data_IF_395139634175
#
_entry.id   IF_395139634175
#
_cell.length_a   1.000
_cell.length_b   1.000
_cell.length_c   1.000
_cell.angle_alpha   90.00
_cell.angle_beta   90.00
_cell.angle_gamma   90.00
#
_symmetry.space_group_name_H-M   'P 1'
#
loop_
_entity.id
_entity.type
_entity.pdbx_description
1 polymer ?
#
# COMPACT_ATOMS: atom_id res chain seq x y z
N UNK A 1 -9.73 26.57 34.99
CA UNK A 1 -9.95 26.10 33.91
C UNK A 1 -9.01 25.65 33.20
N UNK A 2 -8.82 24.25 32.38
CA UNK A 2 -7.39 23.80 32.36
C UNK A 2 -7.30 24.29 30.69
N UNK A 3 -6.39 24.33 30.37
CA UNK A 3 -5.68 25.00 28.64
C UNK A 3 -5.53 23.07 27.96
N UNK A 4 -6.90 22.43 27.70
CA UNK A 4 -5.95 21.81 26.66
C UNK A 4 -4.99 21.89 25.89
N UNK A 5 -3.46 21.24 25.89
CA UNK A 5 -2.45 21.31 24.86
C UNK A 5 -2.48 20.63 23.56
N UNK A 6 -2.93 21.33 22.62
CA UNK A 6 -2.63 20.82 21.06
C UNK A 6 -1.43 19.80 21.11
N UNK A 7 -1.92 18.65 20.47
CA UNK A 7 -0.61 17.49 20.61
C UNK A 7 0.01 18.14 19.09
N UNK A 8 1.66 17.32 19.21
CA UNK A 8 1.89 17.60 18.33
C UNK A 8 1.08 17.48 16.54
N UNK A 9 1.65 18.23 15.76
CA UNK A 9 1.35 18.31 14.51
C UNK A 9 1.58 17.45 13.49
N UNK A 10 0.84 16.71 13.53
CA UNK A 10 0.68 15.32 12.16
C UNK A 10 1.32 15.89 11.39
N UNK A 11 2.50 14.75 10.52
CA UNK A 11 3.19 15.28 9.44
C UNK A 11 2.25 14.93 8.42
N UNK A 12 1.79 16.32 7.79
CA UNK A 12 0.99 15.88 6.47
C UNK A 12 2.55 16.02 5.34
N UNK A 13 2.01 14.96 4.43
CA UNK A 13 3.27 15.26 3.00
C UNK A 13 2.77 16.86 2.57
N UNK A 14 3.76 17.63 2.41
CA UNK A 14 3.67 18.81 2.02
C UNK A 14 4.87 18.59 1.03
N UNK A 15 4.52 18.77 0.07
CA UNK A 15 5.47 19.56 -0.87
C UNK A 15 6.09 20.56 -1.15
N UNK A 16 7.23 20.66 -0.86
CA UNK A 16 8.10 21.92 -0.50
C UNK A 16 8.79 22.10 -2.00
N UNK A 17 8.43 23.31 -2.65
CA UNK A 17 9.11 23.84 -4.50
C UNK A 17 10.85 24.16 -4.03
N UNK A 18 11.09 24.35 -2.96
CA UNK A 18 12.42 24.70 -2.67
C UNK A 18 13.50 23.48 -2.41
N UNK A 19 13.30 22.40 -2.52
CA UNK A 19 14.07 21.37 -2.00
C UNK A 19 14.01 20.63 -3.97
N UNK A 20 15.53 20.33 -3.77
CA UNK A 20 16.09 19.91 -4.82
C UNK A 20 15.47 18.32 -5.03
N UNK A 21 13.98 17.59 -5.65
CA UNK A 21 13.86 16.75 -5.56
C UNK A 21 14.88 15.80 -6.56
N UNK A 22 15.50 14.80 -5.65
CA UNK A 22 16.09 13.65 -6.80
C UNK A 22 15.52 12.17 -6.51
N UNK A 23 15.40 11.77 -7.53
CA UNK A 23 14.84 10.34 -7.38
C UNK A 23 16.21 9.41 -7.46
N UNK A 24 16.34 8.57 -6.28
CA UNK A 24 16.89 7.37 -5.76
C UNK A 24 16.39 5.95 -5.45
N UNK A 25 17.09 5.08 -5.26
CA UNK A 25 17.29 3.71 -4.68
C UNK A 25 16.64 3.53 -3.63
N UNK A 26 16.24 3.09 -2.96
CA UNK A 26 16.30 3.24 -1.57
C UNK A 26 16.75 1.57 -1.46
N UNK A 27 17.63 1.82 -0.41
CA UNK A 27 17.82 0.69 0.33
C UNK A 27 16.79 -0.08 1.18
N UNK A 28 16.46 -0.97 1.45
CA UNK A 28 15.17 -2.33 1.11
C UNK A 28 16.43 -2.85 1.88
N UNK A 29 15.07 -3.80 3.12
CA UNK A 29 15.06 -4.87 3.66
C UNK A 29 14.26 -5.99 4.09
N UNK A 30 14.21 -7.25 4.49
CA UNK A 30 12.84 -7.88 4.62
C UNK A 30 13.06 -8.74 3.48
N UNK A 31 11.85 -9.22 2.47
CA UNK A 31 11.19 -9.94 2.10
C UNK A 31 10.32 -8.92 0.54
N UNK A 32 10.92 -8.55 0.18
CA UNK A 32 10.60 -7.59 -0.57
C UNK A 32 9.72 -8.21 -2.10
N UNK A 33 8.17 -7.46 -2.33
CA UNK A 33 7.69 -8.58 -3.19
C UNK A 33 8.05 -8.38 -4.74
N UNK A 34 8.05 -9.42 -5.41
CA UNK A 34 8.73 -9.54 -6.79
C UNK A 34 8.23 -8.48 -7.90
N UNK A 35 8.67 -8.24 -9.04
CA UNK A 35 7.91 -7.35 -10.36
C UNK A 35 6.90 -7.43 -10.37
N UNK A 36 6.18 -6.17 -10.65
CA UNK A 36 4.65 -6.48 -10.81
C UNK A 36 4.19 -5.17 -11.55
N UNK A 37 3.17 -5.14 -12.00
CA UNK A 37 2.30 -3.52 -12.73
C UNK A 37 0.66 -3.99 -12.36
N UNK A 38 0.37 -2.87 -11.94
CA UNK A 38 -1.02 -2.69 -11.97
C UNK A 38 -1.51 -2.84 -9.89
N UNK A 39 -0.65 -3.09 -9.08
CA UNK A 39 -1.05 -3.26 -7.65
C UNK A 39 -1.35 -1.99 -7.27
N UNK A 40 -2.10 -2.34 -6.57
CA UNK A 40 -3.07 -1.08 -5.54
C UNK A 40 -2.44 -0.92 -4.38
N UNK A 41 -1.94 0.36 -4.26
CA UNK A 41 -1.14 0.38 -2.64
C UNK A 41 -1.63 1.93 -2.16
N UNK A 42 -2.07 1.93 -0.68
CA UNK A 42 -2.09 2.74 0.03
C UNK A 42 -0.96 2.93 1.42
N UNK A 43 -0.91 4.45 1.88
CA UNK A 43 -0.27 4.54 3.47
C UNK A 43 -1.27 4.68 4.63
N UNK A 44 -1.12 3.83 5.58
CA UNK A 44 -1.86 3.56 6.83
C UNK A 44 -0.88 3.84 7.89
N UNK A 45 -1.08 4.67 8.73
CA UNK A 45 -0.48 4.67 9.65
C UNK A 45 1.57 4.68 9.62
N UNK A 46 1.80 5.22 8.94
CA UNK A 46 3.29 5.06 8.31
C UNK A 46 3.80 4.23 7.89
N UNK A 47 3.00 3.23 7.13
CA UNK A 47 3.38 2.01 6.58
C UNK A 47 2.37 2.02 5.12
N UNK A 48 3.57 1.70 4.35
CA UNK A 48 2.83 1.26 2.59
C UNK A 48 2.34 0.11 2.06
N UNK A 49 1.39 -0.19 2.63
CA UNK A 49 0.27 -1.17 2.21
C UNK A 49 -0.07 -1.98 0.39
N UNK A 50 0.54 -2.89 0.20
CA UNK A 50 0.44 -3.62 -1.54
C UNK A 50 -0.49 -4.62 -1.39
N UNK A 51 -1.15 -4.42 -2.61
CA UNK A 51 -2.21 -5.97 -3.11
C UNK A 51 -1.83 -6.21 -4.17
N UNK A 52 -1.73 -7.26 -4.73
CA UNK A 52 -1.85 -8.21 -5.98
C UNK A 52 -0.91 -7.21 -7.13
N UNK A 53 -1.62 -7.09 -8.28
CA UNK A 53 -0.89 -6.59 -9.59
C UNK A 53 -0.58 -7.70 -10.38
N UNK A 54 0.40 -7.61 -11.78
CA UNK A 54 0.69 -8.87 -12.43
C UNK A 54 2.05 -9.16 -12.53
N UNK A 55 2.11 -9.89 -12.32
CA UNK A 55 3.76 -10.69 -12.24
C UNK A 55 4.91 -10.77 -13.11
N UNK A 56 3.89 -10.64 -14.03
CA UNK A 56 4.78 -11.15 -15.48
C UNK A 56 3.85 -12.76 -16.08
N UNK A 57 3.97 -13.68 -15.18
CA UNK A 57 3.34 -14.90 -15.13
C UNK A 57 2.08 -15.07 -15.07
N UNK A 58 1.25 -14.12 -14.57
CA UNK A 58 0.24 -14.10 -13.89
C UNK A 58 -0.40 -12.87 -12.70
N UNK A 59 -1.85 -12.77 -12.59
CA UNK A 59 -2.51 -11.91 -11.56
C UNK A 59 -1.77 -12.51 -10.46
N UNK A 60 -1.68 -11.89 -8.89
CA UNK A 60 -1.35 -12.16 -7.79
C UNK A 60 -2.18 -11.03 -7.09
N UNK A 61 -2.26 -12.56 -5.95
CA UNK A 61 -3.39 -11.89 -4.72
C UNK A 61 -2.40 -12.00 -2.91
N UNK A 62 -1.25 -11.41 -3.86
CA UNK A 62 -0.46 -11.71 -2.05
C UNK A 62 -0.80 -9.93 -1.65
N UNK A 63 0.01 -10.13 -0.43
CA UNK A 63 -0.46 -8.66 0.65
C UNK A 63 1.10 -8.47 0.84
N UNK A 64 1.44 -6.99 1.09
CA UNK A 64 2.93 -6.89 1.65
C UNK A 64 2.50 -5.39 2.18
N UNK A 65 3.39 -5.19 3.42
CA UNK A 65 3.36 -3.77 3.71
C UNK A 65 5.14 -3.45 3.76
N UNK A 66 5.37 -2.37 3.68
CA UNK A 66 6.64 -1.92 3.95
C UNK A 66 6.50 -0.56 4.89
N UNK A 67 7.17 -1.11 6.06
CA UNK A 67 7.28 -0.04 7.23
C UNK A 67 8.36 0.90 6.69
N UNK A 68 8.30 2.29 6.77
CA UNK A 68 9.18 3.21 6.12
C UNK A 68 10.29 3.88 7.40
N UNK A 69 10.14 3.37 8.68
CA UNK A 69 10.95 3.52 9.70
C UNK A 69 11.97 2.94 9.62
N UNK A 70 11.35 1.27 9.31
CA UNK A 70 12.46 0.14 9.21
C UNK A 70 13.16 -0.12 7.83
N UNK A 71 12.69 0.49 6.86
CA UNK A 71 13.06 0.04 5.52
C UNK A 71 12.73 -1.17 5.18
N UNK A 72 11.58 -1.88 5.56
CA UNK A 72 11.75 -3.21 5.30
C UNK A 72 10.39 -3.59 4.92
N UNK A 73 10.26 -4.34 3.73
CA UNK A 73 8.74 -5.02 3.27
C UNK A 73 8.90 -6.13 4.06
N UNK A 74 7.52 -6.57 4.52
CA UNK A 74 6.93 -8.13 5.10
C UNK A 74 5.90 -7.96 4.32
N UNK A 75 5.71 -9.33 3.98
CA UNK A 75 4.44 -10.30 3.42
C UNK A 75 3.83 -10.36 4.44
N UNK A 76 2.27 -10.19 4.23
CA UNK A 76 1.11 -10.10 5.50
C UNK A 76 0.51 -11.22 5.15
N UNK A 77 0.41 -12.32 5.85
CA UNK A 77 -0.36 -13.28 5.54
C UNK A 77 -1.95 -13.28 6.36
N UNK A 78 -3.10 -13.54 5.93
CA UNK A 78 -4.09 -12.57 6.13
C UNK A 78 -4.89 -14.47 6.43
N UNK A 79 -5.86 -13.85 6.98
CA UNK A 79 -7.38 -15.53 7.73
C UNK A 79 -8.38 -15.23 6.57
N UNK A 80 -9.23 -16.31 6.54
CA UNK A 80 -10.37 -16.37 6.06
C UNK A 80 -9.86 -15.96 4.37
N UNK A 81 -11.46 -16.02 3.71
CA UNK A 81 -11.56 -16.09 2.32
C UNK A 81 -10.95 -14.38 2.24
N UNK A 82 -9.59 -14.02 1.54
CA UNK A 82 -9.32 -12.84 1.06
C UNK A 82 -9.73 -12.34 -0.58
N UNK A 83 -9.71 -11.70 -0.32
CA UNK A 83 -9.47 -10.95 -2.11
C UNK A 83 -8.61 -11.80 -3.38
N UNK A 84 -9.40 -12.37 -3.88
CA UNK A 84 -9.12 -13.03 -5.58
C UNK A 84 -7.68 -12.51 -5.94
N UNK A 85 -7.28 -13.15 -6.94
CA UNK A 85 -5.94 -12.41 -7.67
C UNK A 85 -6.57 -11.28 -8.31
N UNK A 86 -5.95 -10.23 -8.71
CA UNK A 86 -6.20 -9.05 -9.46
C UNK A 86 -5.23 -8.57 -9.83
N UNK A 87 -5.11 -7.49 -10.75
CA UNK A 87 -4.29 -6.12 -10.99
C UNK A 87 -5.47 -5.15 -11.54
N UNK A 88 -5.23 -3.66 -11.50
CA UNK A 88 -6.00 -2.74 -11.56
C UNK A 88 -6.80 -2.20 -11.16
N UNK A 89 -6.47 -2.63 -9.97
CA UNK A 89 -7.49 -2.99 -8.65
C UNK A 89 -7.01 -1.22 -7.94
N UNK A 90 -8.43 -0.87 -7.03
CA UNK A 90 -8.49 0.32 -6.14
C UNK A 90 -8.41 -0.38 -4.92
N UNK A 91 -7.69 0.79 -4.45
CA UNK A 91 -7.62 0.76 -2.33
C UNK A 91 -7.35 1.71 -1.64
N UNK A 92 -8.28 2.40 -1.14
CA UNK A 92 -8.68 3.15 -0.19
C UNK A 92 -8.33 2.84 1.61
N UNK A 93 -7.67 3.84 2.05
CA UNK A 93 -7.84 4.15 3.27
C UNK A 93 -9.22 4.92 3.96
N UNK A 94 -9.81 4.16 4.90
CA UNK A 94 -10.84 4.78 5.56
C UNK A 94 -11.21 4.58 7.16
N UNK A 95 -10.78 5.64 8.16
CA UNK A 95 -10.77 4.99 9.37
C UNK A 95 -10.05 3.98 10.34
N UNK A 96 -8.52 3.97 9.49
CA UNK A 96 -7.72 2.70 10.05
C UNK A 96 -7.89 1.86 9.20
N UNK A 97 -8.78 1.50 8.19
CA UNK A 97 -8.88 0.65 7.67
C UNK A 97 -8.55 0.61 6.06
N UNK A 98 -8.37 -0.72 5.62
CA UNK A 98 -8.22 -0.53 3.83
C UNK A 98 -9.46 -1.30 3.35
N UNK A 99 -9.72 -0.42 2.11
CA UNK A 99 -10.83 -0.71 1.34
C UNK A 99 -10.20 -1.10 -0.15
N UNK A 100 -10.75 -2.32 -0.63
CA UNK A 100 -10.13 -3.06 -1.97
C UNK A 100 -10.88 -3.03 -2.77
N UNK A 101 -11.02 -2.77 -4.08
CA UNK A 101 -11.96 -3.08 -5.18
C UNK A 101 -11.90 -3.31 -6.45
N UNK A 102 -12.39 -4.12 -6.93
CA UNK A 102 -12.42 -3.93 -9.04
C UNK A 102 -11.18 -4.41 -9.14
N UNK A 103 -10.68 -4.32 -10.47
CA UNK A 103 -9.66 -4.94 -10.73
C UNK A 103 -9.78 -5.89 -11.80
N UNK A 104 -9.10 -6.59 -12.44
CA UNK A 104 -9.55 -7.92 -13.96
C UNK A 104 -8.59 -8.63 -13.29
N UNK A 105 -9.17 -9.91 -13.05
CA UNK A 105 -8.91 -11.34 -12.50
C UNK A 105 -8.17 -12.65 -13.64
N UNK A 106 -7.91 -11.75 -14.33
CA UNK A 106 -7.69 -12.51 -15.40
C UNK A 106 -8.87 -12.98 -16.69
N UNK A 107 -9.68 -13.06 -15.90
CA UNK A 107 -11.19 -13.90 -17.51
C UNK A 107 -12.34 -12.67 -16.90
N UNK A 108 -11.95 -12.01 -15.72
CA UNK A 108 -13.63 -11.20 -15.83
C UNK A 108 -13.06 -9.76 -15.04
N UNK A 109 -13.84 -8.72 -15.08
CA UNK A 109 -13.48 -7.42 -14.44
C UNK A 109 -14.26 -7.48 -12.92
N UNK A 110 -13.96 -7.26 -12.19
CA UNK A 110 -14.16 -7.36 -10.65
C UNK A 110 -15.24 -5.89 -10.45
N UNK A 111 -15.97 -6.50 -9.77
CA UNK A 111 -17.31 -5.42 -9.10
C UNK A 111 -17.92 -6.02 -8.23
N UNK A 112 -16.71 -6.38 -6.88
CA UNK A 112 -16.81 -6.27 -5.70
C UNK A 112 -16.40 -5.70 -4.33
N UNK A 113 -17.42 -4.35 -4.83
CA UNK A 113 -17.44 -3.39 -4.02
C UNK A 113 -18.98 -3.43 -2.87
#
# INVERSE_FOLDING_TARGET
MAHAAAGPPVPRATYTPEQVNFWRKGHVMGDPPGPRSGAASAVVDGKLYMFGGYGGNGRLNDFYEFDFAMRMWNRIETRGEGPGMRENNGVVEYQGKLYLFGGYNGSSWLNDF
#
